data_IF_177860437360
#
_entry.id   IF_177860437360
#
_cell.length_a   1.000
_cell.length_b   1.000
_cell.length_c   1.000
_cell.angle_alpha   90.00
_cell.angle_beta   90.00
_cell.angle_gamma   90.00
#
_symmetry.space_group_name_H-M   'P 1'
#
loop_
_entity.id
_entity.type
_entity.pdbx_description
1 polymer ?
#
# COMPACT_ATOMS: atom_id res chain seq x y z
N UNK A 1 6.93 5.53 12.54
CA UNK A 1 5.80 4.85 11.24
C UNK A 1 4.89 5.09 10.88
N UNK A 2 3.96 5.81 9.56
CA UNK A 2 2.75 5.97 9.66
C UNK A 2 1.95 4.67 10.03
N UNK A 3 1.26 4.64 10.25
CA UNK A 3 0.26 3.10 10.66
C UNK A 3 -0.36 3.29 9.43
N UNK A 4 0.26 2.14 8.23
CA UNK A 4 -0.50 1.93 7.32
C UNK A 4 -1.69 0.99 7.75
N UNK A 5 -3.01 1.94 7.81
CA UNK A 5 -4.19 0.73 8.79
C UNK A 5 -4.34 -0.08 7.10
N UNK A 6 -3.65 -1.57 7.63
CA UNK A 6 -4.16 -2.66 6.49
C UNK A 6 -4.98 -3.83 6.80
N UNK A 7 -6.46 -3.36 6.66
CA UNK A 7 -7.71 -3.67 7.39
C UNK A 7 -8.23 -5.23 6.94
N UNK A 8 -7.05 -5.73 5.68
CA UNK A 8 -7.30 -7.13 5.19
C UNK A 8 -6.40 -7.63 6.19
N UNK A 9 -5.79 -7.73 6.73
CA UNK A 9 -4.81 -9.05 7.87
C UNK A 9 -5.61 -9.29 8.78
N UNK A 10 -6.93 -8.91 8.56
CA UNK A 10 -8.16 -9.37 10.26
C UNK A 10 -8.19 -10.83 9.54
N UNK A 11 -8.50 -11.78 10.54
CA UNK A 11 -8.56 -13.25 10.10
C UNK A 11 -9.95 -13.48 10.33
N UNK A 12 -10.49 -14.55 9.50
CA UNK A 12 -12.26 -14.57 9.67
C UNK A 12 -12.52 -15.27 10.52
N UNK A 13 -13.64 -14.14 11.00
CA UNK A 13 -14.29 -14.44 12.27
C UNK A 13 -15.01 -16.10 11.83
N UNK A 14 -14.95 -16.62 12.77
CA UNK A 14 -16.24 -18.19 12.66
C UNK A 14 -17.00 -18.03 13.22
N UNK A 15 -18.41 -18.24 12.77
CA UNK A 15 -19.62 -18.89 13.25
C UNK A 15 -19.56 -19.06 14.88
N UNK A 16 -20.33 -19.33 15.38
CA UNK A 16 -20.08 -19.20 17.22
C UNK A 16 -20.44 -21.27 16.96
N UNK A 17 -21.30 -20.79 16.09
CA UNK A 17 -21.34 -23.07 15.72
C UNK A 17 -19.81 -23.67 14.90
N UNK A 18 -19.58 -22.73 13.91
CA UNK A 18 -18.12 -23.59 13.42
C UNK A 18 -16.87 -23.31 14.58
N UNK A 19 -17.09 -22.42 15.45
CA UNK A 19 -15.54 -22.32 16.28
C UNK A 19 -15.54 -23.33 17.45
N UNK A 20 -17.30 -23.84 17.69
CA UNK A 20 -17.11 -25.36 18.70
C UNK A 20 -16.46 -26.27 17.90
N UNK A 21 -17.53 -26.08 16.74
CA UNK A 21 -16.81 -27.53 16.42
C UNK A 21 -15.21 -27.90 16.18
N UNK A 22 -14.84 -26.82 15.11
CA UNK A 22 -13.60 -26.36 15.63
C UNK A 22 -12.68 -26.48 16.26
N UNK A 23 -13.22 -26.24 17.50
CA UNK A 23 -12.52 -26.57 18.80
C UNK A 23 -12.86 -27.96 19.21
N UNK A 24 -13.86 -28.67 19.44
CA UNK A 24 -13.89 -29.92 19.43
C UNK A 24 -13.09 -30.65 18.71
N UNK A 25 -13.32 -30.31 17.56
CA UNK A 25 -12.19 -31.73 16.36
C UNK A 25 -11.18 -31.65 16.58
N UNK A 26 -10.64 -30.16 16.98
CA UNK A 26 -9.19 -30.29 17.23
C UNK A 26 -8.57 -30.91 18.65
N UNK A 27 -9.28 -30.72 20.05
CA UNK A 27 -9.42 -31.46 21.05
C UNK A 27 -9.13 -32.75 20.87
N UNK A 28 -10.14 -33.28 19.77
CA UNK A 28 -10.32 -34.94 19.73
C UNK A 28 -8.85 -35.10 18.94
N UNK A 29 -8.63 -34.54 17.92
CA UNK A 29 -7.31 -34.82 16.99
C UNK A 29 -6.02 -34.61 18.04
N UNK A 30 -5.84 -34.04 18.49
CA UNK A 30 -4.74 -33.47 18.99
C UNK A 30 -3.95 -33.96 20.27
N UNK A 31 -5.50 -33.99 20.86
CA UNK A 31 -5.03 -35.14 22.33
C UNK A 31 -5.40 -36.72 22.38
N UNK A 32 -4.59 -37.31 23.31
CA UNK A 32 -4.53 -38.81 23.12
C UNK A 32 -6.37 -39.21 23.61
N UNK A 33 -6.70 -40.11 22.69
CA UNK A 33 -8.60 -40.58 22.64
C UNK A 33 -8.65 -41.78 23.79
N UNK A 34 -7.96 -43.13 24.15
CA UNK A 34 -7.68 -44.38 24.51
C UNK A 34 -7.43 -43.73 25.89
N UNK A 35 -8.80 -44.37 27.05
CA UNK A 35 -8.55 -44.43 28.33
C UNK A 35 -8.88 -45.39 29.26
N UNK A 36 -8.55 -46.66 30.00
CA UNK A 36 -8.99 -47.50 30.47
C UNK A 36 -9.13 -47.83 31.45
N UNK A 37 -10.45 -48.39 32.11
CA UNK A 37 -10.66 -48.23 34.03
C UNK A 37 -9.59 -48.50 34.31
N UNK A 38 -8.70 -49.20 34.19
CA UNK A 38 -7.57 -50.06 35.23
C UNK A 38 -6.01 -49.11 35.35
N UNK A 39 -6.60 -48.15 34.55
CA UNK A 39 -5.86 -47.04 34.94
C UNK A 39 -5.17 -46.43 36.01
N UNK A 40 -4.12 -46.13 36.44
CA UNK A 40 -3.59 -45.60 37.99
C UNK A 40 -4.52 -43.76 37.68
N UNK A 41 -5.04 -43.73 39.15
CA UNK A 41 -6.47 -42.72 38.89
C UNK A 41 -5.81 -41.46 38.63
N UNK A 42 -4.35 -41.33 39.17
CA UNK A 42 -3.84 -40.00 38.51
C UNK A 42 -3.37 -40.05 36.80
N UNK A 43 -3.25 -41.08 36.23
CA UNK A 43 -3.20 -40.63 35.08
C UNK A 43 -4.76 -40.98 34.11
N UNK A 44 -5.66 -40.90 34.77
CA UNK A 44 -6.99 -40.73 34.20
C UNK A 44 -7.25 -39.14 34.70
N UNK A 45 -7.08 -38.61 35.79
CA UNK A 45 -7.24 -36.92 36.06
C UNK A 45 -6.49 -36.40 35.23
N UNK A 46 -4.99 -36.86 35.08
CA UNK A 46 -3.92 -35.86 33.88
C UNK A 46 -4.95 -36.34 32.48
N UNK A 47 -5.16 -37.45 32.16
CA UNK A 47 -5.99 -37.03 30.80
C UNK A 47 -6.74 -36.32 30.44
N UNK A 48 -7.80 -35.94 31.71
CA UNK A 48 -9.04 -35.65 31.44
C UNK A 48 -8.46 -34.08 31.46
N UNK A 49 -7.87 -34.10 32.39
CA UNK A 49 -7.25 -32.13 32.73
C UNK A 49 -6.51 -31.87 31.44
N UNK A 50 -6.00 -33.00 30.74
CA UNK A 50 -5.04 -32.22 29.42
C UNK A 50 -6.27 -31.82 28.35
N UNK A 51 -7.59 -32.43 28.36
CA UNK A 51 -8.50 -32.07 27.46
C UNK A 51 -9.24 -31.25 27.34
N UNK A 52 -9.74 -30.65 28.78
CA UNK A 52 -9.89 -29.52 29.39
C UNK A 52 -9.21 -28.27 29.24
N UNK A 53 -7.87 -28.27 29.61
CA UNK A 53 -7.14 -27.26 29.18
C UNK A 53 -6.39 -27.27 28.17
N UNK A 54 -6.55 -28.03 27.07
CA UNK A 54 -6.20 -28.13 25.62
C UNK A 54 -7.77 -27.15 24.97
N UNK A 55 -8.62 -27.29 25.45
CA UNK A 55 -9.65 -26.75 24.85
C UNK A 55 -10.01 -25.51 25.19
N UNK A 56 -9.56 -25.13 26.22
CA UNK A 56 -9.55 -23.81 26.98
C UNK A 56 -8.27 -22.66 25.82
N UNK A 57 -7.24 -23.92 26.07
CA UNK A 57 -6.21 -22.87 25.26
C UNK A 57 -6.73 -22.52 23.74
N UNK A 58 -7.71 -23.19 23.22
CA UNK A 58 -7.55 -23.58 21.78
C UNK A 58 -8.44 -22.20 21.58
N UNK A 59 -9.58 -21.94 22.09
CA UNK A 59 -10.66 -20.94 22.44
C UNK A 59 -9.80 -19.75 23.15
N UNK A 60 -9.44 -20.08 24.50
CA UNK A 60 -8.35 -18.33 24.48
C UNK A 60 -7.90 -17.87 23.45
N UNK A 61 -6.89 -18.62 22.17
CA UNK A 61 -5.72 -18.15 21.36
C UNK A 61 -6.99 -17.42 20.41
N UNK A 62 -7.84 -17.97 19.69
CA UNK A 62 -8.87 -17.99 19.13
C UNK A 62 -9.55 -16.37 19.18
N UNK A 63 -9.64 -16.56 20.45
CA UNK A 63 -10.68 -15.00 20.71
C UNK A 63 -9.77 -14.15 20.87
N UNK A 64 -8.45 -14.28 21.60
CA UNK A 64 -7.25 -13.24 21.75
C UNK A 64 -7.00 -12.57 20.28
N UNK A 65 -7.18 -13.42 19.48
CA UNK A 65 -6.92 -13.16 17.94
C UNK A 65 -7.59 -12.11 17.46
N UNK A 66 -8.69 -12.67 17.34
CA UNK A 66 -9.93 -11.90 17.03
C UNK A 66 -10.03 -10.51 18.08
N UNK A 67 -9.78 -10.52 19.26
CA UNK A 67 -9.15 -8.82 19.81
C UNK A 67 -8.40 -8.14 19.91
N UNK A 68 -6.89 -8.93 19.08
CA UNK A 68 -5.88 -8.15 19.00
C UNK A 68 -5.62 -7.86 17.37
N UNK A 69 -7.00 -8.31 16.85
CA UNK A 69 -6.63 -8.02 15.18
C UNK A 69 -7.60 -6.45 14.53
N UNK A 70 -8.72 -7.02 15.53
CA UNK A 70 -9.46 -5.31 15.34
C UNK A 70 -9.12 -4.68 15.41
N UNK A 71 -9.16 -3.61 14.98
CA UNK A 71 -8.65 -1.90 15.29
C UNK A 71 -9.43 -1.52 16.11
N UNK A 72 -8.62 -1.08 17.07
CA UNK A 72 -9.04 0.14 18.29
C UNK A 72 -9.72 1.42 17.92
N UNK A 73 -10.63 1.69 17.96
CA UNK A 73 -11.50 2.40 17.46
C UNK A 73 -10.62 3.82 18.43
N UNK A 74 -10.09 3.86 19.54
CA UNK A 74 -9.05 5.17 20.18
C UNK A 74 -8.03 5.01 19.98
N UNK A 75 -7.02 4.52 20.00
CA UNK A 75 -5.89 3.90 19.29
C UNK A 75 -5.51 4.56 17.15
N UNK A 76 -6.95 4.73 17.08
CA UNK A 76 -6.71 4.91 15.26
C UNK A 76 -6.62 6.07 14.86
N UNK A 77 -6.36 6.35 13.83
CA UNK A 77 -6.95 7.90 13.24
C UNK A 77 -7.74 8.25 13.35
N UNK A 78 -8.13 9.88 14.02
CA UNK A 78 -9.58 10.10 13.88
C UNK A 78 -10.36 10.23 12.68
N UNK A 79 -9.80 10.48 11.49
CA UNK A 79 -10.10 10.42 10.11
C UNK A 79 -11.14 8.59 10.02
N UNK A 80 -10.27 7.75 10.92
CA UNK A 80 -10.96 6.40 10.63
C UNK A 80 -11.74 5.83 12.16
N UNK A 81 -11.72 6.64 12.97
CA UNK A 81 -12.05 6.85 13.87
C UNK A 81 -13.67 7.42 13.71
N UNK A 82 -13.91 8.35 13.12
CA UNK A 82 -15.17 8.73 12.81
C UNK A 82 -15.32 8.32 11.68
N UNK A 83 -14.85 7.61 10.90
CA UNK A 83 -15.26 6.42 9.41
C UNK A 83 -16.12 5.28 9.86
N UNK A 84 -15.52 4.63 10.78
CA UNK A 84 -16.04 3.32 11.78
C UNK A 84 -17.02 3.60 12.45
N UNK A 85 -16.86 5.07 13.22
CA UNK A 85 -18.60 5.59 13.96
C UNK A 85 -19.87 5.68 12.92
N UNK A 86 -19.47 6.26 11.51
CA UNK A 86 -20.66 6.39 10.60
C UNK A 86 -21.25 5.00 10.31
N UNK A 87 -19.88 4.43 10.07
CA UNK A 87 -20.32 3.03 9.66
C UNK A 87 -20.71 1.69 10.02
N UNK A 88 -20.13 1.45 11.35
CA UNK A 88 -20.28 0.35 12.13
C UNK A 88 -21.00 0.78 13.89
N UNK A 89 -20.94 1.96 13.98
CA UNK A 89 -21.62 2.11 15.06
C UNK A 89 -20.55 1.94 16.20
N UNK A 90 -20.27 2.79 16.49
CA UNK A 90 -18.95 3.05 17.56
C UNK A 90 -19.56 1.83 19.36
N UNK A 91 -20.49 1.95 19.70
CA UNK A 91 -20.67 1.57 20.93
C UNK A 91 -21.23 -0.09 20.86
N UNK A 92 -22.20 -0.51 19.16
CA UNK A 92 -22.17 -1.69 18.84
C UNK A 92 -20.62 -2.22 18.79
N UNK A 93 -19.83 -1.82 18.36
CA UNK A 93 -18.74 -2.30 17.89
C UNK A 93 -17.92 -2.57 19.10
N UNK A 94 -17.57 -1.45 19.75
CA UNK A 94 -16.82 -2.08 21.50
C UNK A 94 -17.70 -2.83 22.00
N UNK A 95 -18.68 -3.01 21.89
CA UNK A 95 -20.14 -4.01 22.97
C UNK A 95 -19.29 -4.92 22.53
N UNK A 96 -19.27 -5.11 21.38
CA UNK A 96 -19.01 -7.04 20.64
C UNK A 96 -17.96 -7.35 21.01
N UNK A 97 -16.77 -6.48 21.09
CA UNK A 97 -15.59 -6.68 21.22
C UNK A 97 -15.55 -7.00 22.72
N UNK A 98 -16.05 -6.37 23.48
CA UNK A 98 -16.26 -6.20 24.71
C UNK A 98 -16.37 -7.55 25.86
N UNK A 99 -17.90 -8.16 24.80
CA UNK A 99 -18.70 -9.51 24.92
C UNK A 99 -17.50 -10.70 24.20
N UNK A 100 -16.67 -10.88 23.51
CA UNK A 100 -15.70 -11.39 23.00
C UNK A 100 -14.74 -11.46 24.10
N UNK A 101 -13.99 -10.39 24.40
CA UNK A 101 -13.27 -10.62 25.66
C UNK A 101 -13.82 -10.79 27.43
N UNK A 102 -15.16 -10.66 27.68
CA UNK A 102 -15.56 -11.50 28.62
C UNK A 102 -15.43 -12.82 28.37
N UNK A 103 -16.30 -13.30 27.16
CA UNK A 103 -16.23 -14.86 27.15
C UNK A 103 -15.26 -15.68 27.42
N UNK A 104 -13.38 -14.90 26.70
CA UNK A 104 -12.46 -15.48 27.08
C UNK A 104 -12.30 -15.65 28.76
N UNK A 105 -12.27 -15.11 29.07
CA UNK A 105 -12.36 -14.76 30.59
C UNK A 105 -13.21 -15.30 31.09
N UNK A 106 -14.32 -15.67 30.78
CA UNK A 106 -15.32 -17.06 31.60
C UNK A 106 -14.71 -18.00 30.96
N UNK A 107 -14.48 -18.82 30.09
CA UNK A 107 -13.63 -20.06 29.69
C UNK A 107 -12.54 -20.07 30.38
N UNK A 108 -11.92 -19.28 30.44
CA UNK A 108 -10.42 -19.32 31.46
C UNK A 108 -11.14 -19.28 33.19
N UNK A 109 -11.73 -19.13 33.36
CA UNK A 109 -12.27 -19.57 34.48
C UNK A 109 -13.03 -20.54 34.70
N UNK A 110 -13.82 -20.80 33.78
CA UNK A 110 -14.69 -22.29 34.21
C UNK A 110 -13.69 -23.37 33.92
N UNK A 111 -12.40 -23.44 33.13
CA UNK A 111 -11.42 -24.23 32.82
C UNK A 111 -10.32 -24.30 34.07
N UNK A 112 -10.03 -23.44 34.61
CA UNK A 112 -9.99 -23.02 35.95
C UNK A 112 -10.31 -23.89 37.40
N UNK A 113 -11.92 -24.06 37.48
CA UNK A 113 -12.54 -24.54 38.26
C UNK A 113 -12.75 -25.79 38.32
N UNK A 114 -12.95 -26.51 36.74
CA UNK A 114 -13.13 -27.56 36.76
C UNK A 114 -11.99 -28.34 36.75
N UNK A 115 -10.73 -27.72 36.12
CA UNK A 115 -9.60 -28.65 36.15
C UNK A 115 -9.10 -28.53 38.21
N UNK A 116 -9.69 -27.95 39.20
CA UNK A 116 -9.51 -27.80 40.46
C UNK A 116 -10.21 -28.74 40.51
N UNK A 117 -11.36 -29.06 40.15
CA UNK A 117 -12.14 -30.39 40.83
C UNK A 117 -11.99 -31.43 40.29
N UNK A 118 -11.20 -31.42 39.19
CA UNK A 118 -10.83 -33.20 38.58
C UNK A 118 -9.75 -33.34 39.52
N UNK A 119 -9.05 -32.72 40.01
CA UNK A 119 -7.97 -33.08 41.25
C UNK A 119 -8.66 -34.04 42.39
N UNK A 120 -9.75 -33.73 42.68
CA UNK A 120 -10.65 -34.44 43.49
C UNK A 120 -11.56 -35.90 42.88
N UNK A 121 -11.61 -36.19 41.42
CA UNK A 121 -12.07 -37.24 40.85
C UNK A 121 -11.20 -38.44 41.42
N UNK A 122 -12.81 -39.30 41.42
CA UNK A 122 -12.58 -40.95 42.42
C UNK A 122 -12.26 -41.64 41.24
N UNK A 123 -13.00 -41.36 40.08
CA UNK A 123 -13.32 -42.54 39.16
C UNK A 123 -13.00 -42.18 37.99
N UNK A 124 -12.84 -43.14 37.15
CA UNK A 124 -12.95 -42.64 35.55
C UNK A 124 -14.93 -42.21 34.63
N UNK A 125 -15.54 -42.17 35.52
CA UNK A 125 -17.06 -42.17 35.03
C UNK A 125 -16.78 -40.27 36.08
N UNK A 126 -16.93 -40.31 36.91
CA UNK A 126 -16.54 -38.91 37.73
C UNK A 126 -15.79 -37.86 36.97
N UNK A 127 -14.34 -38.25 36.93
CA UNK A 127 -13.72 -37.65 35.50
C UNK A 127 -14.63 -37.33 34.65
N UNK A 128 -15.47 -38.29 33.41
CA UNK A 128 -15.70 -38.21 32.16
C UNK A 128 -16.59 -37.09 32.71
N UNK A 129 -17.48 -37.04 33.22
CA UNK A 129 -18.65 -36.21 33.88
C UNK A 129 -18.12 -34.96 34.04
N UNK A 130 -17.29 -34.72 34.47
CA UNK A 130 -16.54 -33.34 34.79
C UNK A 130 -15.87 -32.69 33.30
N UNK A 131 -15.61 -33.59 32.83
CA UNK A 131 -15.03 -33.24 31.83
C UNK A 131 -16.02 -32.84 30.27
N UNK A 132 -17.18 -33.52 30.53
CA UNK A 132 -18.58 -33.37 30.03
C UNK A 132 -19.16 -31.69 30.04
N UNK A 133 -19.26 -31.85 31.23
CA UNK A 133 -20.03 -30.56 31.51
C UNK A 133 -18.97 -29.52 31.43
N UNK A 134 -17.51 -29.67 31.32
CA UNK A 134 -16.75 -28.41 31.31
C UNK A 134 -16.56 -27.79 30.03
N UNK A 135 -16.83 -28.70 29.01
CA UNK A 135 -16.79 -28.83 27.60
C UNK A 135 -18.47 -28.13 27.10
N UNK A 136 -19.27 -28.19 27.82
CA UNK A 136 -20.35 -27.72 27.72
C UNK A 136 -21.02 -27.01 27.97
N UNK A 137 -20.41 -26.30 29.08
CA UNK A 137 -20.05 -25.26 29.64
C UNK A 137 -19.64 -24.24 29.20
N UNK A 138 -18.18 -24.26 28.24
CA UNK A 138 -17.57 -23.60 27.38
C UNK A 138 -17.97 -23.29 25.99
N UNK A 139 -18.78 -24.33 25.88
CA UNK A 139 -19.54 -24.18 24.47
C UNK A 139 -20.87 -23.26 24.47
N UNK A 140 -21.53 -23.34 25.65
CA UNK A 140 -22.84 -22.69 25.80
C UNK A 140 -22.44 -21.22 25.93
N UNK A 141 -21.43 -20.75 26.17
CA UNK A 141 -20.80 -19.35 26.25
C UNK A 141 -20.62 -18.91 24.69
N UNK A 142 -19.86 -19.64 24.21
CA UNK A 142 -19.67 -19.41 22.42
C UNK A 142 -21.09 -19.14 21.97
N UNK A 143 -22.37 -19.59 22.35
CA UNK A 143 -23.22 -20.12 21.73
C UNK A 143 -24.26 -18.90 22.18
N UNK A 144 -24.12 -18.36 23.24
CA UNK A 144 -25.18 -16.96 23.66
C UNK A 144 -24.16 -15.83 23.41
N UNK A 145 -23.08 -15.98 22.62
CA UNK A 145 -22.73 -14.61 21.75
C UNK A 145 -22.48 -14.72 20.76
N UNK A 146 -23.69 -15.79 19.99
CA UNK A 146 -23.93 -15.85 18.42
C UNK A 146 -23.73 -14.37 17.24
N UNK A 147 -24.62 -13.72 17.86
CA UNK A 147 -25.03 -12.27 17.32
C UNK A 147 -23.86 -11.45 17.05
N UNK A 148 -22.56 -11.16 18.42
CA UNK A 148 -21.61 -10.40 18.33
C UNK A 148 -20.56 -11.01 17.22
N UNK A 149 -20.59 -12.68 16.68
CA UNK A 149 -19.20 -12.87 16.18
C UNK A 149 -20.04 -12.87 14.67
N UNK A 150 -21.27 -12.85 14.36
CA UNK A 150 -22.16 -12.96 13.26
C UNK A 150 -21.53 -11.35 12.80
N UNK A 151 -22.00 -10.16 13.66
CA UNK A 151 -21.74 -9.04 13.48
C UNK A 151 -20.69 -8.60 13.12
N UNK A 152 -19.22 -9.01 13.81
CA UNK A 152 -17.80 -9.12 14.11
C UNK A 152 -17.44 -9.43 12.35
N UNK A 153 -17.66 -10.75 12.15
CA UNK A 153 -17.67 -11.05 10.55
C UNK A 153 -18.47 -10.54 9.61
N UNK A 154 -19.66 -9.70 9.66
CA UNK A 154 -20.21 -8.56 8.36
C UNK A 154 -19.11 -7.18 8.62
N UNK A 155 -18.57 -6.53 9.66
CA UNK A 155 -17.48 -5.89 10.19
C UNK A 155 -16.41 -6.04 9.58
N UNK A 156 -15.45 -6.94 9.62
CA UNK A 156 -14.60 -7.33 9.66
C UNK A 156 -14.71 -7.72 7.33
N UNK A 157 -15.76 -8.38 6.97
CA UNK A 157 -16.13 -8.35 5.39
C UNK A 157 -16.08 -7.24 4.80
N UNK A 158 -17.08 -6.35 4.93
CA UNK A 158 -16.99 -4.75 5.11
C UNK A 158 -15.43 -4.14 5.14
N UNK A 159 -15.00 -4.24 6.07
CA UNK A 159 -14.00 -3.43 6.14
C UNK A 159 -12.68 -3.66 5.46
N UNK A 160 -12.35 -4.99 4.91
CA UNK A 160 -11.90 -5.73 3.95
C UNK A 160 -11.66 -4.86 2.68
N UNK A 161 -12.89 -4.05 2.20
CA UNK A 161 -13.11 -3.46 0.94
C UNK A 161 -12.98 -2.11 1.39
N UNK A 162 -12.84 -1.65 2.56
CA UNK A 162 -12.41 -0.18 2.37
C UNK A 162 -11.10 0.12 1.86
N UNK A 163 -10.87 1.51 1.16
CA UNK A 163 -9.96 1.24 0.32
C UNK A 163 -8.87 2.27 1.70
N UNK A 164 -7.55 2.10 1.20
CA UNK A 164 -6.29 1.84 2.04
C UNK A 164 -6.05 3.62 2.00
N UNK A 165 -6.37 4.83 3.02
CA UNK A 165 -6.16 6.00 2.39
C UNK A 165 -5.33 6.55 3.23
N UNK A 166 -3.76 6.96 3.26
CA UNK A 166 -3.06 7.97 4.20
C UNK A 166 -3.54 9.20 4.80
N UNK A 167 -4.07 9.36 6.04
CA UNK A 167 -4.43 10.89 5.84
C UNK A 167 -3.18 11.72 6.45
N UNK A 168 -2.41 11.87 6.08
CA UNK A 168 -1.15 12.17 5.82
C UNK A 168 -0.37 12.63 4.58
N UNK A 169 -0.69 11.64 3.85
CA UNK A 169 -0.21 11.98 2.54
C UNK A 169 -0.72 13.31 1.56
N UNK A 170 -0.05 13.56 0.69
CA UNK A 170 -0.58 14.18 -0.33
C UNK A 170 -1.87 14.18 -1.34
N UNK A 171 -2.94 14.69 -0.72
CA UNK A 171 -4.43 14.13 -1.18
C UNK A 171 -5.24 15.16 -1.86
N UNK A 172 -5.68 14.79 -2.75
CA UNK A 172 -6.95 15.66 -3.42
C UNK A 172 -8.59 14.73 -3.49
N UNK A 173 -9.10 16.19 -2.78
CA UNK A 173 -10.47 15.57 -3.30
C UNK A 173 -11.60 15.85 -3.61
N UNK A 174 -12.42 15.37 -4.50
CA UNK A 174 -13.24 15.40 -5.52
C UNK A 174 -14.25 16.19 -4.87
N UNK A 175 -15.03 17.41 -4.80
CA UNK A 175 -16.19 17.39 -4.57
C UNK A 175 -17.26 18.17 -5.01
N UNK A 176 -18.70 18.17 -5.13
CA UNK A 176 -19.31 18.93 -5.91
C UNK A 176 -20.62 18.05 -5.66
N UNK A 177 -21.94 18.51 -6.58
CA UNK A 177 -23.26 17.91 -6.77
C UNK A 177 -23.22 16.62 -7.47
N UNK A 178 -23.83 15.65 -7.32
CA UNK A 178 -23.74 14.61 -8.40
C UNK A 178 -24.22 14.71 -9.36
N UNK A 179 -24.11 13.49 -10.66
CA UNK A 179 -23.96 13.77 -12.15
C UNK A 179 -22.91 15.04 -12.63
N UNK A 180 -22.27 15.65 -12.01
CA UNK A 180 -21.69 16.59 -12.40
C UNK A 180 -19.99 16.61 -12.88
N UNK A 181 -19.45 14.75 -13.19
CA UNK A 181 -18.35 14.41 -13.64
C UNK A 181 -17.40 13.99 -12.85
N UNK A 182 -17.47 14.10 -11.58
CA UNK A 182 -16.27 14.05 -10.43
C UNK A 182 -15.45 12.70 -10.74
N UNK A 183 -16.35 10.96 -10.76
CA UNK A 183 -15.88 9.89 -11.12
C UNK A 183 -15.11 9.74 -12.58
N UNK A 184 -15.79 10.25 -13.08
CA UNK A 184 -15.64 10.57 -14.68
C UNK A 184 -13.91 11.25 -15.03
N UNK A 185 -13.87 12.63 -14.07
CA UNK A 185 -12.34 13.44 -13.31
C UNK A 185 -11.37 12.07 -12.90
N UNK A 186 -11.72 11.44 -11.81
CA UNK A 186 -11.13 10.49 -11.37
C UNK A 186 -10.32 9.74 -12.07
N UNK A 187 -11.33 9.22 -12.94
CA UNK A 187 -10.50 7.79 -14.07
C UNK A 187 -9.73 8.62 -15.32
N UNK A 188 -10.17 10.14 -15.43
CA UNK A 188 -9.08 10.65 -16.15
C UNK A 188 -7.57 10.91 -15.71
N UNK A 189 -7.91 11.24 -14.40
CA UNK A 189 -6.75 11.41 -13.79
C UNK A 189 -6.09 10.57 -13.71
N UNK A 190 -6.41 9.33 -12.88
CA UNK A 190 -5.68 8.34 -12.02
C UNK A 190 -5.85 6.77 -13.47
N UNK A 191 -5.16 6.03 -13.16
CA UNK A 191 -5.75 4.66 -13.55
C UNK A 191 -6.58 3.61 -13.09
N UNK A 192 -7.61 4.79 -12.23
CA UNK A 192 -9.02 3.88 -11.40
C UNK A 192 -9.58 4.15 -12.69
N UNK A 193 -10.89 2.72 -11.81
CA UNK A 193 -11.88 2.40 -12.81
C UNK A 193 -13.07 2.34 -11.59
N UNK A 194 -13.58 3.51 -11.53
CA UNK A 194 -14.32 4.17 -10.82
C UNK A 194 -15.87 3.76 -11.93
N UNK A 195 -16.57 2.91 -11.95
CA UNK A 195 -18.46 2.76 -12.23
C UNK A 195 -18.90 4.38 -12.41
N UNK A 196 -19.37 4.85 -14.07
CA UNK A 196 -19.85 6.29 -13.97
C UNK A 196 -21.01 5.76 -14.84
N UNK A 197 -22.14 6.04 -13.80
CA UNK A 197 -23.37 6.09 -14.22
C UNK A 197 -24.12 7.36 -14.37
N UNK A 198 -25.16 7.67 -15.37
CA UNK A 198 -26.00 9.23 -15.28
C UNK A 198 -26.36 9.39 -14.24
N UNK A 199 -26.67 8.33 -12.99
CA UNK A 199 -27.89 8.57 -12.33
C UNK A 199 -27.22 9.21 -10.50
N UNK A 200 -28.00 9.44 -10.09
CA UNK A 200 -27.41 10.09 -8.75
C UNK A 200 -26.81 8.51 -7.63
N UNK A 201 -26.30 8.83 -7.08
CA UNK A 201 -25.77 7.57 -6.07
C UNK A 201 -25.29 6.51 -6.38
N UNK A 202 -24.42 6.50 -7.88
CA UNK A 202 -23.34 6.01 -8.19
C UNK A 202 -22.35 5.71 -7.38
N UNK A 203 -21.73 6.56 -6.64
CA UNK A 203 -20.61 6.32 -5.62
C UNK A 203 -20.99 6.17 -4.12
N UNK A 204 -21.17 5.19 -3.70
CA UNK A 204 -21.95 4.96 -2.36
C UNK A 204 -20.96 4.50 -1.17
N UNK A 205 -19.78 5.17 -1.47
CA UNK A 205 -18.46 4.40 -0.89
C UNK A 205 -17.05 5.56 -1.49
N UNK A 206 -16.16 6.20 -0.77
CA UNK A 206 -15.04 6.81 -1.15
C UNK A 206 -14.30 6.14 -1.93
N UNK A 207 -13.89 6.46 -2.93
CA UNK A 207 -12.91 5.76 -3.97
C UNK A 207 -11.76 6.39 -3.98
N UNK A 208 -10.15 5.50 -4.22
CA UNK A 208 -9.25 6.40 -3.91
C UNK A 208 -8.25 5.85 -5.22
N UNK A 209 -8.04 7.02 -6.03
CA UNK A 209 -6.77 6.63 -7.15
C UNK A 209 -5.84 7.47 -6.39
N UNK A 210 -4.71 6.92 -7.78
CA UNK A 210 -3.54 7.49 -7.62
C UNK A 210 -2.95 7.67 -8.60
N UNK A 211 -1.58 8.82 -8.74
CA UNK A 211 -1.18 9.26 -9.75
C UNK A 211 0.06 10.08 -9.30
N UNK A 212 1.09 10.03 -10.71
CA UNK A 212 2.12 10.55 -9.86
C UNK A 212 2.74 12.14 -10.59
N UNK A 213 2.83 12.93 -9.60
CA UNK A 213 3.08 14.26 -10.29
C UNK A 213 4.62 14.65 -9.81
N UNK A 214 5.15 15.43 -10.35
CA UNK A 214 6.60 15.71 -9.82
C UNK A 214 7.52 14.81 -9.01
N UNK A 215 7.53 13.60 -9.41
CA UNK A 215 8.11 12.54 -8.88
C UNK A 215 7.57 11.97 -7.54
N UNK A 216 6.58 12.50 -7.44
CA UNK A 216 5.31 12.08 -5.89
C UNK A 216 4.69 11.58 -5.93
N UNK A 217 4.04 10.44 -5.78
CA UNK A 217 2.56 9.77 -5.39
C UNK A 217 1.97 10.96 -4.53
N UNK A 218 1.07 10.47 -5.14
CA UNK A 218 -0.48 11.69 -5.02
C UNK A 218 -1.39 10.58 -5.12
N UNK A 219 -2.35 10.79 -4.04
CA UNK A 219 -3.95 10.21 -3.77
C UNK A 219 -4.75 11.04 -4.70
N UNK A 220 -5.62 10.54 -5.01
CA UNK A 220 -7.40 11.47 -5.56
C UNK A 220 -8.11 10.76 -4.71
N UNK A 221 -9.32 11.50 -3.85
CA UNK A 221 -10.23 10.53 -2.95
C UNK A 221 -11.66 11.02 -4.08
N UNK A 222 -12.41 10.35 -4.61
CA UNK A 222 -13.94 10.76 -5.00
C UNK A 222 -14.73 10.59 -3.62
N UNK A 223 -15.17 11.72 -3.43
CA UNK A 223 -16.39 11.52 -2.39
C UNK A 223 -18.07 11.55 -3.16
N UNK A 224 -18.65 10.55 -2.29
CA UNK A 224 -20.29 11.04 -3.11
C UNK A 224 -20.79 12.07 -2.93
N UNK A 225 -21.56 12.51 -4.22
CA UNK A 225 -21.97 13.89 -4.52
C UNK A 225 -22.75 14.79 -3.00
N UNK A 226 -21.76 15.67 -2.58
CA UNK A 226 -22.44 16.21 -1.36
C UNK A 226 -23.55 16.91 -1.92
N UNK A 227 -24.25 16.51 -0.86
CA UNK A 227 -25.89 17.03 -0.89
C UNK A 227 -26.49 18.00 0.25
N UNK A 228 -27.65 18.52 -0.20
CA UNK A 228 -28.06 19.80 -0.16
C UNK A 228 -28.97 20.24 0.80
N UNK A 229 -28.60 19.21 1.88
CA UNK A 229 -29.44 18.83 3.69
C UNK A 229 -28.16 19.53 4.61
N UNK A 230 -29.26 20.36 5.84
CA UNK A 230 -28.39 20.74 7.04
C UNK A 230 -27.49 19.57 7.00
N UNK A 231 -26.21 19.59 8.12
CA UNK A 231 -25.60 18.49 8.72
C UNK A 231 -26.08 17.48 9.08
N UNK A 232 -27.21 18.05 10.43
CA UNK A 232 -28.16 16.87 11.17
C UNK A 232 -28.97 16.20 10.33
N UNK A 233 -29.47 16.34 9.46
CA UNK A 233 -30.84 15.36 8.50
C UNK A 233 -29.59 14.54 7.48
N UNK A 234 -28.52 14.42 7.97
CA UNK A 234 -27.66 13.81 6.33
C UNK A 234 -27.27 12.48 6.80
N UNK A 235 -27.36 11.45 5.38
CA UNK A 235 -27.10 10.04 5.76
C UNK A 235 -25.94 9.60 5.53
N UNK A 236 -25.83 8.52 6.02
CA UNK A 236 -24.32 7.63 6.42
C UNK A 236 -23.48 7.81 5.40
N UNK A 237 -23.63 7.98 4.15
CA UNK A 237 -23.09 7.91 3.18
C UNK A 237 -22.39 9.04 2.70
N UNK A 238 -23.18 10.54 2.99
CA UNK A 238 -22.80 12.11 2.97
C UNK A 238 -22.01 12.36 4.18
N UNK A 239 -22.08 11.65 5.50
CA UNK A 239 -21.25 11.25 6.45
C UNK A 239 -19.50 11.39 6.48
N UNK A 240 -19.44 10.42 5.26
CA UNK A 240 -18.43 10.15 5.02
C UNK A 240 -17.72 10.94 4.16
N UNK A 241 -18.38 11.91 3.37
CA UNK A 241 -17.66 12.62 2.11
C UNK A 241 -17.23 14.22 3.26
N UNK A 242 -18.33 14.01 4.32
CA UNK A 242 -18.14 15.18 5.29
C UNK A 242 -16.93 14.86 6.26
N UNK A 243 -16.44 13.62 6.52
CA UNK A 243 -15.92 12.82 7.49
C UNK A 243 -14.00 13.28 6.84
N UNK A 244 -13.86 12.78 5.37
CA UNK A 244 -13.16 12.61 4.71
C UNK A 244 -12.24 14.40 4.45
N UNK A 245 -13.23 15.33 4.06
CA UNK A 245 -13.29 17.14 3.94
C UNK A 245 -12.95 17.51 5.30
N UNK A 246 -13.31 16.86 6.60
CA UNK A 246 -12.94 17.45 7.99
C UNK A 246 -11.45 16.90 7.85
N UNK A 247 -11.33 15.64 8.31
CA UNK A 247 -9.89 15.36 8.60
C UNK A 247 -8.66 15.25 7.42
N UNK A 248 -8.66 14.94 6.72
CA UNK A 248 -8.14 15.05 5.92
C UNK A 248 -7.34 15.92 5.08
N UNK A 249 -5.87 16.30 5.46
CA UNK A 249 -4.93 17.29 4.86
C UNK A 249 -4.73 17.38 3.46
N UNK A 250 -5.89 17.84 2.48
CA UNK A 250 -6.08 17.85 0.97
C UNK A 250 -5.94 19.25 0.18
N UNK A 251 -6.17 19.01 -0.84
CA UNK A 251 -6.66 20.60 -1.72
C UNK A 251 -7.74 19.18 -1.88
N UNK A 252 -8.86 21.12 -1.90
CA UNK A 252 -9.93 20.72 -2.78
C UNK A 252 -10.25 21.07 -4.07
N UNK A 253 -10.87 20.03 -4.42
CA UNK A 253 -11.45 20.10 -6.17
C UNK A 253 -13.05 20.18 -6.30
N UNK A 254 -13.44 21.42 -5.99
CA UNK A 254 -15.08 21.50 -6.49
C UNK A 254 -15.10 21.47 -7.45
N UNK A 255 -15.88 20.79 -8.35
CA UNK A 255 -16.38 20.55 -9.68
C UNK A 255 -17.58 20.74 -10.02
N UNK A 256 -18.07 21.90 -11.18
CA UNK A 256 -19.11 22.65 -10.91
C UNK A 256 -19.73 22.29 -12.36
N UNK A 257 -21.04 22.32 -12.45
CA UNK A 257 -21.18 21.70 -14.18
C UNK A 257 -22.36 23.29 -14.50
N UNK A 258 -21.37 23.77 -15.65
CA UNK A 258 -21.81 25.24 -16.52
C UNK A 258 -23.22 24.74 -17.26
N UNK A 259 -23.56 23.79 -17.24
CA UNK A 259 -24.76 23.48 -18.23
C UNK A 259 -25.95 23.32 -17.69
N UNK A 260 -26.20 22.51 -16.59
CA UNK A 260 -27.17 22.55 -16.05
C UNK A 260 -27.60 21.41 -16.01
N UNK A 261 -27.18 19.99 -16.68
CA UNK A 261 -27.19 18.59 -17.19
C UNK A 261 -27.08 17.83 -15.80
N UNK A 262 -26.73 18.73 -14.45
CA UNK A 262 -26.59 18.03 -13.11
C UNK A 262 -27.94 17.87 -12.35
N UNK A 263 -29.06 18.37 -13.15
CA UNK A 263 -30.25 18.32 -12.74
C UNK A 263 -30.39 19.93 -10.97
N UNK A 264 -29.33 20.44 -11.22
CA UNK A 264 -29.27 21.78 -10.47
C UNK A 264 -28.66 22.89 -10.82
N UNK A 265 -29.26 24.10 -10.41
CA UNK A 265 -29.09 25.49 -11.10
C UNK A 265 -27.66 25.84 -10.55
N UNK A 266 -26.74 26.86 -11.23
CA UNK A 266 -25.16 27.43 -11.29
C UNK A 266 -25.59 27.87 -9.92
N UNK A 267 -26.93 28.51 -9.15
CA UNK A 267 -26.89 29.28 -7.90
C UNK A 267 -27.06 28.44 -6.57
N UNK A 268 -27.65 27.04 -6.85
CA UNK A 268 -27.80 25.82 -5.73
C UNK A 268 -26.29 25.46 -5.94
N UNK A 269 -25.42 25.43 -7.03
CA UNK A 269 -24.08 24.63 -6.76
C UNK A 269 -23.32 25.62 -5.83
N UNK A 270 -23.48 26.96 -6.16
CA UNK A 270 -22.82 28.28 -5.02
C UNK A 270 -23.20 27.96 -4.01
N UNK A 271 -24.47 27.83 -3.90
CA UNK A 271 -24.86 27.81 -2.30
C UNK A 271 -24.41 27.00 -1.49
N UNK A 272 -23.85 25.99 -2.02
CA UNK A 272 -23.82 24.76 -1.63
C UNK A 272 -22.17 25.06 -1.28
N UNK A 273 -21.26 24.80 -2.09
CA UNK A 273 -20.45 25.49 -2.23
C UNK A 273 -19.76 26.86 -0.79
N UNK A 274 -20.78 27.69 -0.82
CA UNK A 274 -20.85 28.37 0.38
C UNK A 274 -21.26 28.08 1.71
N UNK A 275 -22.06 26.93 1.40
CA UNK A 275 -22.05 26.27 2.80
C UNK A 275 -21.32 25.25 3.48
N UNK A 276 -20.30 24.65 2.42
CA UNK A 276 -19.34 23.92 3.08
C UNK A 276 -18.35 24.26 3.33
N UNK A 277 -17.53 25.93 2.80
CA UNK A 277 -16.54 26.73 3.14
C UNK A 277 -16.07 26.63 4.42
N UNK A 278 -16.83 26.62 5.19
CA UNK A 278 -16.35 26.40 6.26
C UNK A 278 -15.45 24.69 6.94
N UNK A 279 -15.80 24.14 6.17
CA UNK A 279 -15.17 22.98 6.32
C UNK A 279 -13.99 23.23 5.64
N UNK A 280 -13.49 24.04 4.73
CA UNK A 280 -12.29 24.31 3.98
C UNK A 280 -11.20 24.86 4.54
N UNK A 281 -11.21 25.23 5.60
CA UNK A 281 -10.16 26.20 6.41
C UNK A 281 -8.88 25.63 5.98
N UNK A 282 -7.74 26.74 6.30
CA UNK A 282 -6.53 25.85 5.95
C UNK A 282 -6.76 24.41 4.85
N UNK A 283 -7.27 24.88 3.72
CA UNK A 283 -6.81 24.06 2.90
C UNK A 283 -6.93 25.02 1.14
N UNK A 284 -6.49 24.54 0.49
CA UNK A 284 -6.40 25.00 -1.09
C UNK A 284 -7.45 24.45 -1.63
N UNK A 285 -8.12 25.12 -1.98
CA UNK A 285 -9.67 25.09 -3.16
C UNK A 285 -9.79 25.98 -4.11
N UNK A 286 -9.89 24.77 -5.21
CA UNK A 286 -9.86 25.50 -6.78
C UNK A 286 -11.24 25.43 -7.03
N UNK A 287 -11.79 25.76 -8.21
CA UNK A 287 -13.24 25.12 -8.33
C UNK A 287 -12.90 24.87 -10.17
N UNK A 288 -13.38 23.61 -10.43
CA UNK A 288 -13.23 23.19 -11.99
C UNK A 288 -14.83 23.41 -12.70
N UNK A 289 -15.05 24.36 -13.63
CA UNK A 289 -16.31 24.18 -14.04
C UNK A 289 -16.15 22.53 -15.53
N UNK A 290 -17.14 22.41 -15.04
CA UNK A 290 -16.71 20.70 -16.18
C UNK A 290 -17.67 21.18 -17.20
N UNK A 291 -17.99 19.79 -17.92
CA UNK A 291 -18.68 20.22 -19.68
C UNK A 291 -18.67 21.35 -20.22
N UNK A 292 -17.31 21.90 -20.44
CA UNK A 292 -17.15 22.83 -21.39
C UNK A 292 -17.14 22.67 -23.10
N UNK A 293 -16.97 21.56 -23.21
CA UNK A 293 -17.81 20.92 -24.57
C UNK A 293 -19.05 21.36 -24.80
N UNK A 294 -20.18 21.57 -24.00
CA UNK A 294 -21.68 21.72 -23.82
C UNK A 294 -21.62 23.05 -24.05
N UNK A 295 -21.13 23.64 -23.14
CA UNK A 295 -21.50 24.84 -22.31
C UNK A 295 -20.08 25.83 -22.32
N UNK A 296 -19.75 26.99 -23.02
CA UNK A 296 -18.48 27.74 -22.47
C UNK A 296 -18.60 28.48 -21.59
N UNK A 297 -17.86 29.47 -20.66
CA UNK A 297 -18.31 30.40 -19.54
C UNK A 297 -18.71 31.32 -20.49
N UNK A 298 -18.14 31.86 -21.63
CA UNK A 298 -18.21 32.92 -22.65
C UNK A 298 -20.07 32.77 -22.86
N UNK A 299 -20.57 31.95 -22.72
CA UNK A 299 -22.11 31.76 -23.30
C UNK A 299 -23.03 31.67 -21.99
N UNK A 300 -22.34 31.76 -21.03
CA UNK A 300 -23.16 32.04 -19.89
C UNK A 300 -24.15 33.50 -19.50
N UNK A 301 -25.00 33.35 -19.24
CA UNK A 301 -26.12 34.68 -18.63
C UNK A 301 -25.31 35.62 -17.62
N UNK A 302 -25.38 37.23 -17.63
CA UNK A 302 -24.74 37.74 -17.15
C UNK A 302 -25.15 37.80 -15.41
N UNK A 303 -26.35 37.29 -14.55
CA UNK A 303 -26.18 36.79 -13.52
C UNK A 303 -25.26 35.84 -13.15
N UNK A 304 -24.98 34.62 -13.90
CA UNK A 304 -24.69 33.49 -13.74
C UNK A 304 -22.95 33.78 -13.49
N UNK A 305 -22.58 34.65 -14.78
CA UNK A 305 -21.00 35.14 -14.58
C UNK A 305 -21.26 36.09 -13.45
N UNK A 306 -21.68 36.88 -12.77
CA UNK A 306 -21.44 37.32 -11.52
C UNK A 306 -21.32 36.73 -10.17
N UNK A 307 -22.15 35.49 -10.23
CA UNK A 307 -21.76 34.31 -9.31
C UNK A 307 -20.49 33.70 -8.80
N UNK A 308 -19.93 33.64 -10.75
CA UNK A 308 -18.92 32.80 -10.36
C UNK A 308 -17.36 34.21 -10.80
N UNK A 309 -17.93 35.08 -10.98
CA UNK A 309 -16.91 36.46 -10.58
C UNK A 309 -16.71 36.83 -9.07
N UNK A 310 -17.49 36.68 -8.49
CA UNK A 310 -17.79 36.89 -6.68
C UNK A 310 -16.69 35.75 -5.90
N UNK A 311 -17.03 34.68 -6.65
CA UNK A 311 -16.09 33.51 -6.19
C UNK A 311 -14.63 33.96 -6.97
N UNK A 312 -14.18 34.54 -8.06
CA UNK A 312 -12.58 34.65 -8.07
C UNK A 312 -12.22 36.36 -7.92
N UNK A 313 -13.04 37.25 -7.51
CA UNK A 313 -12.49 37.75 -6.42
C UNK A 313 -12.49 37.63 -4.78
N UNK A 314 -12.75 36.81 -4.36
CA UNK A 314 -12.57 36.29 -3.19
C UNK A 314 -11.05 35.06 -3.05
N UNK A 315 -10.62 35.09 -4.45
CA UNK A 315 -9.24 34.45 -4.09
C UNK A 315 -9.42 33.45 -4.66
N UNK A 316 -10.15 32.62 -5.28
CA UNK A 316 -10.99 31.00 -5.53
C UNK A 316 -10.24 31.06 -6.98
N UNK A 317 -9.59 30.25 -7.66
CA UNK A 317 -8.95 29.67 -9.40
C UNK A 317 -10.31 28.85 -9.71
N UNK A 318 -10.87 29.72 -10.71
CA UNK A 318 -12.10 28.83 -11.81
C UNK A 318 -10.92 28.42 -12.88
N UNK A 319 -11.05 26.85 -13.05
CA UNK A 319 -10.62 26.46 -14.70
C UNK A 319 -11.83 26.21 -15.37
N UNK A 320 -11.61 26.18 -16.53
CA UNK A 320 -12.51 25.44 -17.34
C UNK A 320 -12.35 23.91 -17.93
N UNK A 321 -12.96 22.82 -17.83
CA UNK A 321 -12.39 21.52 -17.43
C UNK A 321 -13.28 20.94 -18.70
N UNK A 322 -13.20 19.96 -19.74
CA UNK A 322 -13.93 19.13 -19.85
C UNK A 322 -13.53 17.40 -19.81
N UNK A 323 -14.15 16.73 -19.68
CA UNK A 323 -13.60 15.53 -19.18
C UNK A 323 -13.81 14.41 -20.64
N UNK A 324 -14.64 15.08 -21.67
CA UNK A 324 -14.55 14.72 -22.87
C UNK A 324 -13.52 14.83 -23.58
N UNK A 325 -13.02 16.12 -23.81
CA UNK A 325 -12.11 16.34 -24.85
C UNK A 325 -11.23 16.27 -24.22
N UNK A 326 -10.82 16.29 -22.54
CA UNK A 326 -9.54 16.90 -21.81
C UNK A 326 -9.03 17.56 -21.92
N UNK A 327 -9.70 18.57 -22.15
CA UNK A 327 -9.41 19.83 -22.10
C UNK A 327 -8.77 20.89 -20.92
N UNK A 328 -8.18 21.21 -20.07
CA UNK A 328 -8.16 22.10 -19.03
C UNK A 328 -7.99 21.22 -17.57
N UNK A 329 -7.85 19.87 -17.65
CA UNK A 329 -7.91 18.65 -16.91
C UNK A 329 -6.01 19.05 -16.35
N UNK A 330 -5.42 18.81 -17.17
CA UNK A 330 -3.67 19.08 -17.19
C UNK A 330 -3.52 19.89 -15.97
N UNK A 331 -3.80 21.21 -16.52
CA UNK A 331 -3.26 22.71 -15.69
C UNK A 331 -4.45 22.57 -14.42
N UNK A 332 -5.52 22.45 -14.50
CA UNK A 332 -6.47 22.39 -12.85
C UNK A 332 -5.41 21.75 -11.99
N UNK A 333 -4.96 20.35 -12.67
CA UNK A 333 -4.62 19.13 -11.67
C UNK A 333 -3.44 19.90 -11.33
N UNK A 334 -2.15 19.98 -12.25
CA UNK A 334 -1.18 20.64 -11.73
C UNK A 334 -1.04 21.91 -10.80
N UNK A 335 -2.09 23.13 -10.97
CA UNK A 335 -2.57 23.95 -10.12
C UNK A 335 -2.78 23.42 -8.63
N UNK A 336 -3.71 22.35 -8.18
CA UNK A 336 -3.99 22.31 -7.21
C UNK A 336 -3.18 21.10 -6.27
N UNK A 337 -1.78 20.72 -7.31
CA UNK A 337 -0.96 19.78 -6.44
C UNK A 337 0.52 20.94 -6.40
N UNK A 338 0.73 21.88 -7.03
CA UNK A 338 1.36 23.33 -6.45
C UNK A 338 1.55 23.82 -5.30
N UNK A 339 -0.58 24.06 -5.31
CA UNK A 339 -0.83 25.28 -4.20
C UNK A 339 -0.93 24.16 -3.32
N UNK A 340 -1.03 23.04 -2.98
CA UNK A 340 -0.76 21.99 -1.47
C UNK A 340 0.63 21.91 -1.14
N UNK A 341 1.45 21.50 -2.53
CA UNK A 341 2.86 21.56 -2.42
C UNK A 341 3.38 22.92 -1.40
N UNK A 342 3.04 24.10 -2.20
CA UNK A 342 3.39 25.54 -1.36
C UNK A 342 2.96 25.17 -0.22
N UNK A 343 1.88 25.20 0.44
CA UNK A 343 1.50 25.27 1.92
C UNK A 343 2.10 24.15 2.50
N UNK A 344 2.60 22.63 2.35
CA UNK A 344 3.37 21.56 2.81
C UNK A 344 4.39 22.06 2.99
N UNK A 345 5.41 22.82 1.99
CA UNK A 345 6.45 23.68 2.24
C UNK A 345 6.73 24.11 3.21
N UNK A 346 6.25 25.17 3.27
CA UNK A 346 5.89 26.01 4.57
C UNK A 346 5.27 25.59 5.59
N UNK A 347 4.80 25.05 6.03
CA UNK A 347 4.37 23.74 7.12
C UNK A 347 5.45 23.37 7.78
N UNK A 348 6.23 22.44 6.81
CA UNK A 348 7.69 21.63 7.04
C UNK A 348 8.75 22.70 7.02
N UNK A 349 8.90 23.51 6.68
CA UNK A 349 9.75 24.91 7.16
C UNK A 349 9.64 25.47 8.23
N UNK A 350 8.21 26.12 8.60
CA UNK A 350 7.70 26.35 10.07
C UNK A 350 8.77 24.74 11.51
N UNK A 351 8.51 23.58 10.53
CA UNK A 351 8.92 22.38 12.02
C UNK A 351 10.33 22.63 11.64
N UNK A 352 10.90 22.97 13.13
CA UNK A 352 12.37 23.03 13.27
C UNK A 352 13.21 21.47 12.71
N UNK A 353 12.30 20.71 12.34
CA UNK A 353 13.15 18.98 11.96
C UNK A 353 13.61 19.91 10.62
N UNK A 354 14.00 20.42 9.57
CA UNK A 354 13.69 20.80 8.16
C UNK A 354 15.17 21.73 8.52
N UNK A 355 15.17 22.87 9.77
CA UNK A 355 16.67 23.42 9.82
C UNK A 355 17.23 23.24 10.75
N UNK A 356 17.31 21.81 11.62
CA UNK A 356 18.69 21.35 12.28
C UNK A 356 19.61 20.47 11.50
N UNK A 357 20.80 21.38 11.84
CA UNK A 357 21.73 20.78 11.26
C UNK A 357 21.82 19.28 11.50
N UNK A 358 22.12 18.45 10.56
CA UNK A 358 21.74 16.89 10.15
C UNK A 358 20.57 16.97 9.55
N UNK A 359 19.35 17.66 9.17
CA UNK A 359 18.22 17.37 8.41
C UNK A 359 18.47 16.93 6.93
N UNK A 360 17.10 17.40 6.48
CA UNK A 360 16.92 17.33 4.79
C UNK A 360 17.89 18.31 4.24
N UNK A 361 17.99 19.38 4.55
CA UNK A 361 19.02 20.33 4.03
C UNK A 361 20.35 19.95 3.45
N UNK A 362 21.26 18.91 4.24
CA UNK A 362 22.66 18.41 3.33
C UNK A 362 22.31 17.33 2.54
N UNK A 363 20.82 17.00 1.72
CA UNK A 363 20.52 17.02 0.70
C UNK A 363 20.13 17.59 -0.27
N UNK A 364 19.85 18.88 -0.03
CA UNK A 364 19.42 20.31 -1.18
C UNK A 364 20.60 20.82 -1.44
N UNK A 365 21.42 20.74 -0.22
CA UNK A 365 22.65 21.58 -0.92
C UNK A 365 23.46 20.55 -2.02
N UNK A 366 23.64 21.39 -3.17
CA UNK A 366 24.67 21.07 -4.32
C UNK A 366 26.02 21.78 -3.91
N UNK A 367 27.08 21.02 -3.50
CA UNK A 367 28.24 21.27 -3.53
C UNK A 367 28.84 21.83 -4.96
N UNK A 368 29.66 23.14 -4.96
CA UNK A 368 29.97 23.76 -6.27
C UNK A 368 31.60 23.33 -5.94
N UNK A 369 32.19 23.00 -6.66
CA UNK A 369 33.80 22.81 -6.68
C UNK A 369 34.56 24.18 -6.49
N UNK A 370 35.01 24.53 -5.18
CA UNK A 370 36.60 25.13 -5.47
C UNK A 370 37.38 25.09 -6.73
N UNK A 371 37.61 25.96 -7.51
CA UNK A 371 38.61 26.43 -8.51
C UNK A 371 39.92 25.54 -7.72
N UNK A 372 40.95 24.74 -8.37
CA UNK A 372 41.73 24.42 -7.41
C UNK A 372 43.21 24.17 -8.57
N UNK A 373 43.32 24.19 -9.25
CA UNK A 373 44.23 23.96 -10.31
C UNK A 373 43.92 24.71 -12.01
N UNK A 374 44.46 25.12 -12.65
CA UNK A 374 44.36 25.16 -13.95
C UNK A 374 44.13 24.32 -15.30
N UNK A 375 43.92 22.97 -14.30
CA UNK A 375 43.69 21.98 -15.28
C UNK A 375 42.51 21.43 -15.82
N UNK A 376 42.20 21.37 -17.51
CA UNK A 376 40.82 21.10 -17.92
C UNK A 376 40.83 20.02 -17.56
N UNK A 377 39.14 19.49 -17.37
CA UNK A 377 38.68 17.92 -16.86
C UNK A 377 37.63 18.03 -17.42
N UNK A 378 37.31 17.80 -18.77
CA UNK A 378 36.73 17.16 -19.42
C UNK A 378 35.86 16.07 -19.48
N UNK A 379 34.42 15.84 -19.54
CA UNK A 379 33.85 14.21 -19.50
C UNK A 379 33.96 13.72 -21.10
N UNK A 380 35.01 12.74 -21.53
CA UNK A 380 34.96 12.07 -22.03
C UNK A 380 33.93 10.99 -22.39
N UNK A 381 33.01 11.44 -23.41
CA UNK A 381 31.68 11.13 -24.42
C UNK A 381 32.46 10.23 -25.84
N UNK A 382 32.69 8.60 -25.89
CA UNK A 382 32.90 8.45 -27.40
C UNK A 382 32.21 9.09 -28.70
N UNK A 383 32.72 8.94 -29.62
CA UNK A 383 32.04 9.72 -30.76
C UNK A 383 30.97 9.38 -31.34
N UNK A 384 30.93 7.38 -30.80
CA UNK A 384 29.94 6.79 -31.27
C UNK A 384 28.61 6.61 -30.75
N UNK A 385 28.55 7.41 -29.34
CA UNK A 385 27.38 7.15 -28.54
C UNK A 385 26.93 8.74 -28.60
N UNK A 386 27.64 10.00 -28.87
CA UNK A 386 27.33 11.03 -29.47
C UNK A 386 26.08 10.80 -30.68
N UNK A 387 26.84 10.11 -31.84
CA UNK A 387 26.38 9.97 -33.15
C UNK A 387 25.04 9.56 -32.98
N UNK A 388 24.94 8.25 -32.13
CA UNK A 388 23.55 7.54 -31.67
C UNK A 388 22.73 8.27 -30.88
N UNK A 389 23.06 9.48 -29.91
CA UNK A 389 22.70 10.15 -29.19
C UNK A 389 21.30 11.34 -30.08
N UNK A 390 22.66 11.84 -30.94
CA UNK A 390 22.24 12.60 -32.05
C UNK A 390 21.04 12.15 -32.97
N UNK A 391 21.18 10.83 -33.56
CA UNK A 391 20.03 10.16 -33.99
C UNK A 391 18.55 9.84 -33.93
N UNK A 392 18.94 9.82 -32.03
CA UNK A 392 17.42 9.80 -31.34
C UNK A 392 17.00 10.59 -31.01
N UNK A 393 17.70 11.99 -30.82
CA UNK A 393 17.33 13.09 -30.64
C UNK A 393 16.38 13.68 -32.08
N UNK A 394 16.62 13.35 -33.49
CA UNK A 394 16.65 13.59 -34.46
C UNK A 394 15.06 13.01 -35.11
N UNK A 395 14.72 12.25 -33.82
CA UNK A 395 13.45 11.24 -34.08
C UNK A 395 13.32 10.05 -35.00
N UNK A 396 14.94 10.07 -35.24
CA UNK A 396 15.36 8.45 -36.05
C UNK A 396 14.97 7.01 -34.78
N UNK A 397 13.96 6.57 -35.02
CA UNK A 397 13.54 5.40 -34.28
C UNK A 397 14.68 4.68 -34.96
N UNK A 398 15.83 4.09 -34.15
CA UNK A 398 16.31 2.60 -33.93
C UNK A 398 15.21 1.80 -33.83
N UNK A 399 14.69 1.21 -35.04
CA UNK A 399 13.56 0.38 -35.07
C UNK A 399 14.63 -1.62 -34.74
N UNK A 400 14.15 -1.70 -33.99
CA UNK A 400 14.94 -3.26 -34.09
C UNK A 400 14.59 -4.11 -35.23
N UNK A 401 15.66 -3.72 -36.17
CA UNK A 401 15.53 -4.36 -37.59
C UNK A 401 16.24 -6.18 -37.43
N UNK A 402 15.98 -7.05 -38.22
CA UNK A 402 16.55 -8.05 -38.27
C UNK A 402 18.60 -8.19 -38.13
N UNK A 403 18.93 -7.07 -38.25
CA UNK A 403 20.28 -6.53 -37.99
C UNK A 403 20.38 -6.23 -36.76
N UNK A 404 19.72 -5.87 -35.63
CA UNK A 404 20.25 -5.36 -34.84
C UNK A 404 20.63 -7.09 -33.92
N UNK A 405 21.81 -6.93 -33.12
CA UNK A 405 22.39 -7.68 -32.22
C UNK A 405 21.39 -8.61 -31.42
N UNK A 406 21.00 -9.83 -31.52
CA UNK A 406 20.51 -10.29 -30.27
C UNK A 406 21.04 -10.39 -29.38
N UNK A 407 19.86 -9.84 -28.18
CA UNK A 407 20.61 -10.30 -26.59
C UNK A 407 20.58 -11.64 -25.76
N UNK A 408 21.37 -11.29 -25.04
CA UNK A 408 22.29 -12.96 -24.88
C UNK A 408 20.84 -13.84 -23.78
N UNK A 409 19.59 -12.92 -23.06
CA UNK A 409 18.81 -13.24 -22.47
C UNK A 409 17.85 -14.05 -23.71
N UNK A 410 17.86 -13.56 -24.74
CA UNK A 410 16.64 -13.86 -26.26
C UNK A 410 17.44 -15.21 -26.57
N UNK A 411 19.13 -15.59 -26.52
CA UNK A 411 19.89 -16.96 -26.90
C UNK A 411 19.54 -17.74 -26.05
N UNK A 412 19.25 -16.94 -24.47
CA UNK A 412 18.81 -18.44 -23.58
C UNK A 412 17.24 -18.92 -23.44
N UNK A 413 16.58 -18.29 -23.93
CA UNK A 413 15.04 -18.49 -23.98
C UNK A 413 14.68 -19.11 -25.20
N UNK A 414 15.59 -18.79 -26.06
CA UNK A 414 15.94 -19.89 -27.81
C UNK A 414 16.36 -21.11 -27.61
N UNK A 415 17.72 -21.60 -26.35
CA UNK A 415 18.22 -22.42 -26.16
C UNK A 415 17.63 -23.42 -25.38
N UNK A 416 16.63 -22.59 -24.32
CA UNK A 416 16.33 -23.15 -23.12
C UNK A 416 17.36 -23.90 -22.02
N UNK A 417 16.95 -25.49 -22.32
CA UNK A 417 17.75 -25.99 -21.46
C UNK A 417 19.22 -26.35 -21.80
N UNK A 418 19.55 -26.32 -23.04
CA UNK A 418 20.75 -26.60 -24.00
C UNK A 418 21.42 -25.02 -24.26
N UNK A 419 21.10 -23.93 -22.94
CA UNK A 419 21.78 -23.17 -23.27
C UNK A 419 23.01 -23.31 -22.30
N UNK A 420 24.57 -22.71 -22.71
CA UNK A 420 25.77 -22.79 -21.95
C UNK A 420 26.62 -21.34 -22.34
N UNK A 421 26.09 -20.71 -21.38
CA UNK A 421 27.21 -19.12 -21.03
C UNK A 421 28.65 -19.48 -21.32
N UNK A 422 28.63 -19.29 -23.00
CA UNK A 422 29.77 -19.14 -22.97
C UNK A 422 30.70 -17.93 -23.11
N UNK A 423 31.31 -17.63 -22.05
CA UNK A 423 32.21 -16.25 -21.42
C UNK A 423 33.69 -16.11 -22.45
N UNK A 424 34.01 -16.92 -23.61
CA UNK A 424 34.93 -17.16 -24.24
C UNK A 424 34.81 -16.26 -25.46
N UNK A 425 33.07 -16.25 -26.24
CA UNK A 425 32.44 -16.07 -27.08
C UNK A 425 33.11 -14.60 -27.68
N UNK A 426 33.06 -13.34 -26.68
CA UNK A 426 33.40 -12.52 -27.07
C UNK A 426 34.73 -11.68 -26.71
N UNK A 427 35.85 -12.61 -26.45
CA UNK A 427 37.33 -12.05 -26.29
C UNK A 427 37.70 -11.51 -28.10
N UNK A 428 38.44 -10.71 -27.80
CA UNK A 428 38.70 -10.17 -28.54
C UNK A 428 40.38 -10.28 -28.55
N UNK A 429 41.13 -11.02 -29.15
CA UNK A 429 42.22 -11.86 -28.84
C UNK A 429 43.09 -11.05 -30.29
N UNK A 430 44.30 -11.36 -30.76
CA UNK A 430 44.98 -10.90 -32.05
C UNK A 430 45.02 -11.91 -32.99
N UNK A 431 44.71 -13.39 -32.35
CA UNK A 431 44.19 -14.25 -33.18
C UNK A 431 42.90 -14.92 -32.70
N UNK A 432 41.86 -14.56 -34.08
CA UNK A 432 40.59 -15.40 -33.33
C UNK A 432 40.48 -16.75 -33.19
N UNK A 433 41.63 -17.90 -33.43
CA UNK A 433 41.32 -19.09 -33.85
C UNK A 433 41.80 -19.44 -32.17
N UNK A 434 42.74 -18.86 -31.60
CA UNK A 434 42.85 -19.29 -30.24
C UNK A 434 42.41 -19.02 -28.87
N UNK A 435 40.71 -18.20 -29.33
CA UNK A 435 39.57 -17.89 -28.30
C UNK A 435 39.29 -19.35 -27.40
N UNK A 436 39.45 -20.22 -28.04
CA UNK A 436 38.90 -21.66 -27.75
C UNK A 436 40.20 -22.31 -26.92
N UNK A 437 41.01 -21.94 -26.96
CA UNK A 437 42.26 -22.46 -26.56
C UNK A 437 42.35 -23.08 -25.25
N UNK A 438 43.27 -24.28 -24.37
CA UNK A 438 43.13 -24.02 -22.98
C UNK A 438 44.42 -23.95 -22.25
N UNK A 439 43.97 -22.44 -21.62
CA UNK A 439 45.42 -22.13 -21.13
C UNK A 439 46.21 -23.18 -19.86
N UNK A 440 46.70 -23.77 -20.00
CA UNK A 440 47.77 -25.07 -18.92
C UNK A 440 48.16 -23.61 -17.58
N UNK A 441 47.59 -24.17 -16.04
CA UNK A 441 47.45 -23.09 -15.16
C UNK A 441 48.77 -23.15 -14.45
N UNK A 442 48.86 -24.82 -14.07
CA UNK A 442 49.99 -25.44 -13.45
C UNK A 442 50.83 -26.45 -14.19
N UNK A 443 52.32 -26.12 -13.94
CA UNK A 443 53.12 -27.69 -14.60
C UNK A 443 54.18 -27.51 -12.93
N UNK A 444 53.93 -29.27 -12.65
CA UNK A 444 55.04 -29.88 -11.70
C UNK A 444 54.50 -28.90 -10.60
N UNK A 445 53.72 -28.23 -10.04
CA UNK A 445 53.78 -27.70 -8.50
C UNK A 445 53.94 -26.52 -8.59
N UNK A 446 53.91 -25.45 -10.08
CA UNK A 446 54.28 -24.15 -10.19
C UNK A 446 53.04 -23.81 -11.31
N UNK A 447 52.52 -22.62 -10.48
CA UNK A 447 51.67 -21.69 -11.66
C UNK A 447 52.52 -21.48 -13.41
N UNK A 448 52.10 -21.50 -13.83
CA UNK A 448 52.24 -20.79 -15.38
C UNK A 448 52.17 -19.19 -15.57
N UNK A 449 50.87 -18.53 -14.72
CA UNK A 449 50.82 -17.45 -14.52
C UNK A 449 52.20 -16.38 -14.04
N UNK A 450 52.88 -17.00 -13.21
CA UNK A 450 54.14 -16.15 -12.37
C UNK A 450 55.50 -16.59 -13.50
N UNK A 451 55.03 -17.34 -14.31
CA UNK A 451 56.21 -17.10 -15.47
C UNK A 451 55.70 -16.46 -16.98
N UNK A 452 54.91 -15.84 -16.46
CA UNK A 452 54.40 -15.29 -18.42
C UNK A 452 54.94 -13.88 -18.36
N UNK A 453 55.60 -13.34 -18.92
CA UNK A 453 56.22 -11.93 -19.08
C UNK A 453 56.55 -12.16 -20.89
N UNK A 454 56.65 -10.62 -21.62
CA UNK A 454 56.96 -10.57 -22.85
C UNK A 454 58.31 -11.00 -23.17
N UNK A 455 59.18 -10.64 -22.04
CA UNK A 455 60.93 -10.85 -22.72
C UNK A 455 61.29 -12.29 -22.06
N UNK A 456 60.52 -13.60 -21.71
CA UNK A 456 61.12 -14.54 -21.44
C UNK A 456 62.13 -15.37 -21.70
N UNK A 457 61.91 -15.62 -23.56
CA UNK A 457 63.22 -15.89 -24.21
C UNK A 457 64.66 -15.69 -23.96
N UNK A 458 64.31 -14.36 -23.97
CA UNK A 458 65.97 -13.39 -24.09
C UNK A 458 66.20 -13.78 -22.23
N UNK A 459 65.80 -13.73 -20.85
CA UNK A 459 65.81 -14.62 -19.76
C UNK A 459 66.57 -15.61 -20.14
N UNK A 460 66.11 -16.58 -20.44
CA UNK A 460 65.99 -17.78 -20.65
C UNK A 460 67.31 -17.98 -21.45
N UNK A 461 67.43 -17.04 -22.38
CA UNK A 461 68.85 -17.69 -23.00
C UNK A 461 70.11 -16.76 -22.31
N UNK A 462 69.71 -15.58 -21.37
CA UNK A 462 70.88 -15.02 -20.68
C UNK A 462 71.03 -15.97 -19.26
N UNK A 463 70.26 -16.91 -18.76
CA UNK A 463 70.26 -18.12 -17.82
C UNK A 463 71.26 -19.24 -18.58
N UNK A 464 70.88 -19.42 -19.70
CA UNK A 464 71.68 -21.03 -20.63
C UNK A 464 73.06 -19.98 -20.72
N UNK A 465 73.10 -18.80 -20.95
CA UNK A 465 74.64 -18.09 -21.36
C UNK A 465 75.43 -18.16 -19.85
N UNK A 466 74.74 -18.50 -18.84
CA UNK A 466 75.22 -18.10 -17.64
C UNK A 466 75.52 -19.36 -17.09
N UNK A 467 74.93 -21.10 -17.18
CA UNK A 467 75.19 -21.91 -16.91
C UNK A 467 76.50 -22.31 -18.00
N UNK A 468 76.02 -22.65 -18.79
CA UNK A 468 77.51 -22.78 -20.35
C UNK A 468 79.05 -22.30 -19.60
N UNK A 469 78.90 -21.13 -19.02
CA UNK A 469 80.26 -20.12 -18.45
C UNK A 469 80.30 -21.25 -17.00
N UNK A 470 79.56 -21.17 -16.14
CA UNK A 470 79.83 -22.78 -15.11
C UNK A 470 80.24 -23.25 -15.25
N UNK A 471 79.47 -24.31 -16.27
CA UNK A 471 80.56 -25.73 -17.06
C UNK A 471 81.37 -25.53 -17.43
N UNK A 472 82.17 -24.54 -17.98
CA UNK A 472 83.11 -24.12 -18.96
C UNK A 472 83.98 -23.97 -17.69
N UNK A 473 84.00 -23.30 -16.19
CA UNK A 473 84.77 -23.49 -15.17
C UNK A 473 85.09 -24.28 -14.35
N UNK A 474 84.19 -25.66 -14.63
CA UNK A 474 84.71 -26.79 -13.71
C UNK A 474 83.43 -26.64 -12.71
#
# INVERSE_FOLDING_TARGET
MAAIYNFKKITVVPSAAELKEVALSKTQRKTPTVVHRQFAISRIRAFYSRKVKFMQQTLRDKLTQIISEFPKIEDVHPFYADLMNILYDKDHYKIALGQVNTARHLIDNIAREYVRLMKYGDSLYRCKMLKRAALGRMTKILKRRKESFDYLEQVRQHLSRLPTIDPNTRTLILCGFPNVGKSSLMNKLTRADVEVQPYAFTTKALYVGHFDYRYLRWQVIDTPGVLDQPLEERNTIEMQAITALAHLRAAILFIMDASELCDHTVEEQVALFESIRPLFANKPVLVGLNKVDIMKRDSLNEEKAALLNKLERESIPIFEISTVTQEGITDFKNKACDDLLTQRVESKLQTKKATMEGGVLNRVFVAYPTLRDDKVRSPFIPEKVLVQREAIMEGKTIEKNTSTRKLERQIELEMQDEYILDLKKHYDLKNSDEKYDVVPEIWEGHNILDFIQSDIAAKLEAIQFEERQRVEAG
#
